data_IF_189347028534
#
_entry.id   IF_189347028534
#
_cell.length_a   1.000
_cell.length_b   1.000
_cell.length_c   1.000
_cell.angle_alpha   90.00
_cell.angle_beta   90.00
_cell.angle_gamma   90.00
#
_symmetry.space_group_name_H-M   'P 1'
#
loop_
_entity.id
_entity.type
_entity.pdbx_description
1 polymer ?
#
# COMPACT_ATOMS: atom_id res chain seq x y z
N UNK A 1 -4.14 -8.89 3.17
CA UNK A 1 -3.58 -7.88 3.69
C UNK A 1 -3.00 -6.28 2.38
N UNK A 2 -3.59 -5.86 2.20
CA UNK A 2 -3.45 -4.86 1.35
C UNK A 2 -2.00 -4.12 1.57
N UNK A 3 -1.94 -3.41 2.94
CA UNK A 3 -0.50 -2.67 3.53
C UNK A 3 -0.47 -3.43 4.89
N UNK A 4 0.60 -3.15 5.61
CA UNK A 4 0.84 -3.40 7.12
C UNK A 4 1.59 -2.14 7.38
N UNK A 5 1.49 -1.28 8.96
CA UNK A 5 1.66 -0.35 9.77
C UNK A 5 2.20 -0.47 10.90
N UNK A 6 3.05 0.20 11.40
CA UNK A 6 3.25 -0.06 12.57
C UNK A 6 4.28 1.76 12.83
N UNK A 7 4.37 1.94 14.29
CA UNK A 7 4.54 3.27 14.23
C UNK A 7 5.59 2.89 15.95
N UNK A 8 6.48 4.45 16.15
CA UNK A 8 6.81 4.66 17.39
C UNK A 8 6.29 6.32 17.63
N UNK A 9 6.48 6.69 18.75
CA UNK A 9 6.43 8.10 19.13
C UNK A 9 6.44 8.88 17.78
N UNK A 10 7.40 8.74 17.07
CA UNK A 10 7.55 10.23 16.32
C UNK A 10 7.50 9.60 14.47
N UNK A 11 7.47 8.48 14.00
CA UNK A 11 7.50 7.59 12.74
C UNK A 11 6.35 6.89 12.79
N UNK A 12 5.67 6.91 11.37
CA UNK A 12 4.92 6.24 11.15
C UNK A 12 5.92 5.09 9.87
N UNK A 13 5.70 3.78 9.43
CA UNK A 13 6.30 3.11 9.22
C UNK A 13 5.14 2.28 8.28
N UNK A 14 4.88 1.79 6.68
CA UNK A 14 3.79 1.74 5.99
C UNK A 14 4.75 0.73 5.11
N UNK A 15 4.01 -0.92 5.06
CA UNK A 15 4.57 -1.80 4.20
C UNK A 15 3.78 -2.14 3.13
N UNK A 16 4.02 -2.31 1.90
CA UNK A 16 2.85 -2.96 0.97
C UNK A 16 3.86 -3.60 0.27
N UNK A 17 3.14 -5.26 -0.79
CA UNK A 17 3.38 -6.07 -1.75
C UNK A 17 3.76 -4.95 -2.89
N UNK A 18 4.84 -5.28 -3.82
CA UNK A 18 4.62 -4.73 -5.03
C UNK A 18 4.90 -5.83 -5.88
N UNK A 19 4.48 -5.23 -7.24
CA UNK A 19 4.63 -6.82 -8.79
C UNK A 19 5.97 -7.04 -8.61
N UNK A 20 6.76 -7.90 -9.09
CA UNK A 20 8.10 -7.74 -9.03
C UNK A 20 8.57 -7.27 -10.21
N UNK A 21 10.01 -6.72 -10.51
CA UNK A 21 10.72 -6.24 -11.50
C UNK A 21 10.23 -4.53 -11.70
N UNK A 22 9.73 -3.68 -10.94
CA UNK A 22 9.59 -2.69 -10.34
C UNK A 22 10.86 -1.71 -9.69
N UNK A 23 11.30 -0.77 -10.42
CA UNK A 23 11.98 0.17 -9.49
C UNK A 23 11.59 0.88 -8.74
N UNK A 24 12.38 1.96 -7.85
CA UNK A 24 12.04 3.09 -7.09
C UNK A 24 11.53 4.02 -7.50
N UNK A 25 11.15 4.37 -9.20
CA UNK A 25 10.64 5.47 -9.91
C UNK A 25 9.20 5.19 -9.97
N UNK A 26 8.91 3.83 -10.30
CA UNK A 26 7.66 3.12 -9.87
C UNK A 26 6.20 3.70 -8.60
N UNK A 27 7.56 3.73 -7.87
CA UNK A 27 6.74 3.79 -6.30
C UNK A 27 5.89 4.95 -6.37
N UNK A 28 4.54 4.82 -5.70
CA UNK A 28 3.80 6.27 -5.48
C UNK A 28 4.01 6.32 -4.09
N UNK A 29 4.44 7.49 -3.46
CA UNK A 29 4.30 7.63 -2.11
C UNK A 29 4.16 9.42 -2.14
N UNK A 30 3.05 9.67 -2.19
CA UNK A 30 2.93 11.54 -2.33
C UNK A 30 1.76 11.80 -1.03
N UNK A 31 2.50 12.96 -0.48
CA UNK A 31 2.15 13.47 0.62
C UNK A 31 1.74 14.76 0.14
N UNK A 32 0.34 15.26 0.36
CA UNK A 32 0.38 17.08 0.24
C UNK A 32 -0.34 17.87 1.81
N UNK A 33 -0.55 18.56 1.73
CA UNK A 33 -0.84 19.40 3.24
C UNK A 33 -0.38 18.57 4.38
N UNK A 34 0.40 17.59 4.26
CA UNK A 34 0.60 16.82 6.03
C UNK A 34 -0.19 15.75 5.92
N UNK A 35 -1.30 15.82 5.51
CA UNK A 35 -2.43 15.11 5.93
C UNK A 35 -2.91 14.09 4.64
N UNK A 36 -3.18 14.29 3.27
CA UNK A 36 -3.72 13.70 2.12
C UNK A 36 -2.58 12.74 1.93
N UNK A 37 -2.55 11.55 1.78
CA UNK A 37 -1.91 10.39 1.55
C UNK A 37 -2.04 9.48 0.33
N UNK A 38 -1.12 9.54 -0.61
CA UNK A 38 -1.38 8.59 -1.78
C UNK A 38 -0.05 7.63 -1.64
N UNK A 39 -0.43 5.85 -1.80
CA UNK A 39 0.72 5.16 -2.29
C UNK A 39 -0.10 4.15 -2.83
N UNK A 40 1.30 3.97 -3.91
CA UNK A 40 0.82 2.61 -4.79
C UNK A 40 1.95 2.19 -5.82
N UNK A 41 1.57 1.76 -6.69
CA UNK A 41 2.86 1.31 -7.77
C UNK A 41 2.31 2.15 -9.49
N UNK A 42 2.78 2.92 -9.63
CA UNK A 42 2.52 3.47 -10.90
C UNK A 42 1.46 2.81 -12.20
N UNK A 43 0.59 3.12 -12.68
CA UNK A 43 -0.37 2.31 -13.23
C UNK A 43 -0.45 1.22 -12.48
N UNK A 44 -0.83 0.90 -11.43
CA UNK A 44 -2.02 0.55 -10.45
C UNK A 44 -2.97 0.81 -9.58
N UNK A 45 -4.03 0.76 -9.25
CA UNK A 45 -4.91 1.00 -8.32
C UNK A 45 -3.86 1.99 -6.73
N UNK A 46 -4.12 2.43 -6.37
CA UNK A 46 -3.44 3.16 -5.07
C UNK A 46 -3.46 2.04 -4.26
N UNK A 47 -2.48 1.73 -3.04
CA UNK A 47 -2.81 0.85 -2.24
C UNK A 47 -3.31 1.83 -0.78
N UNK A 48 -3.08 2.96 -1.05
CA UNK A 48 -3.37 4.10 0.07
C UNK A 48 -4.27 5.17 -0.78
N UNK A 49 -5.08 5.45 -0.54
CA UNK A 49 -6.24 6.73 -1.02
C UNK A 49 -6.74 7.29 0.16
N UNK A 50 -5.99 8.82 1.14
CA UNK A 50 -6.87 8.77 2.31
C UNK A 50 -6.14 10.07 2.87
N UNK A 51 -6.96 10.20 4.09
CA UNK A 51 -6.59 11.21 5.21
C UNK A 51 -5.61 10.25 6.54
N UNK A 52 -4.29 11.00 6.68
CA UNK A 52 -3.81 10.61 7.50
C UNK A 52 -4.50 10.78 9.59
N UNK A 53 -4.19 9.78 10.41
CA UNK A 53 -4.79 10.17 11.29
C UNK A 53 -4.02 11.49 12.10
N UNK A 54 -2.82 12.19 11.56
CA UNK A 54 -2.33 13.38 11.58
C UNK A 54 -1.31 13.76 11.10
N UNK A 55 -0.83 14.98 10.64
CA UNK A 55 -0.17 15.64 10.29
C UNK A 55 1.58 14.98 10.21
N UNK A 56 1.87 14.94 8.66
CA UNK A 56 3.50 14.33 9.62
C UNK A 56 4.43 15.71 8.50
N UNK A 57 5.62 15.53 8.53
CA UNK A 57 6.62 16.11 8.02
C UNK A 57 6.84 16.23 6.35
N UNK A 58 6.81 16.86 5.15
CA UNK A 58 6.67 16.87 4.17
C UNK A 58 7.34 15.80 3.07
N UNK A 59 7.82 15.25 3.74
CA UNK A 59 9.26 14.28 3.01
C UNK A 59 8.70 12.85 3.79
N UNK A 60 8.49 12.14 2.38
CA UNK A 60 8.24 10.81 2.60
C UNK A 60 9.43 9.46 1.95
N UNK A 61 9.90 9.11 3.38
CA UNK A 61 11.33 8.17 3.06
C UNK A 61 11.07 6.66 2.23
N UNK A 62 10.89 6.79 0.92
CA UNK A 62 11.10 5.79 0.34
C UNK A 62 12.10 4.43 0.02
N UNK A 63 11.79 3.16 0.60
CA UNK A 63 12.83 2.01 0.12
C UNK A 63 12.10 0.94 -0.63
N UNK A 64 12.55 0.34 -1.28
CA UNK A 64 12.13 -0.48 -2.22
C UNK A 64 12.84 -2.05 -1.88
N UNK A 65 12.45 -2.91 -1.10
CA UNK A 65 12.78 -4.21 -1.06
C UNK A 65 13.19 -4.60 -2.70
N UNK A 66 13.82 -5.22 -3.53
CA UNK A 66 13.51 -5.65 -4.76
C UNK A 66 13.34 -7.72 -4.71
N UNK A 67 14.28 -7.24 -3.38
CA UNK A 67 14.26 -9.34 -3.18
C UNK A 67 13.05 -9.65 -2.88
N UNK A 68 12.51 -8.75 -1.75
CA UNK A 68 11.10 -9.30 -1.01
C UNK A 68 9.93 -9.14 -1.99
N UNK A 69 9.94 -7.63 -3.18
CA UNK A 69 9.05 -7.41 -3.95
C UNK A 69 8.04 -6.44 -2.60
N UNK A 70 8.74 -5.95 -1.55
CA UNK A 70 7.89 -4.64 -0.96
C UNK A 70 8.89 -3.03 -1.33
N UNK A 71 8.03 -2.71 -1.10
CA UNK A 71 7.60 -1.34 -1.04
C UNK A 71 7.93 -0.72 0.62
N UNK A 72 9.02 -0.10 1.44
CA UNK A 72 8.52 0.44 2.56
C UNK A 72 8.56 2.09 2.57
N UNK A 73 7.87 2.72 3.43
CA UNK A 73 7.73 3.71 3.39
C UNK A 73 7.40 4.40 4.66
N UNK A 74 8.59 5.20 4.60
CA UNK A 74 8.60 5.86 6.56
C UNK A 74 8.43 7.25 6.27
N UNK A 75 7.19 7.20 7.30
CA UNK A 75 7.00 9.50 7.54
C UNK A 75 6.94 9.81 8.91
N UNK A 76 7.88 10.50 9.18
CA UNK A 76 8.10 11.49 10.09
C UNK A 76 6.88 12.23 10.40
N UNK A 77 6.24 11.97 11.64
CA UNK A 77 4.89 12.47 12.30
C UNK A 77 5.14 13.76 12.56
N UNK A 78 4.79 15.12 12.63
CA UNK A 78 5.00 16.66 12.72
C UNK A 78 4.78 16.55 14.24
N UNK A 79 4.24 15.69 15.06
CA UNK A 79 3.81 16.03 16.59
C UNK A 79 4.12 14.39 17.37
N UNK A 80 4.85 14.41 18.17
CA UNK A 80 4.60 12.93 18.73
C UNK A 80 3.31 12.69 19.19
N UNK A 81 3.45 11.30 19.03
CA UNK A 81 2.40 10.08 19.77
C UNK A 81 1.74 9.31 19.28
N UNK A 82 1.20 8.54 19.77
CA UNK A 82 0.48 7.30 19.44
C UNK A 82 -0.89 7.55 18.45
N UNK A 83 -0.76 7.15 17.59
CA UNK A 83 -1.77 7.02 16.19
C UNK A 83 -2.60 6.15 16.51
N UNK A 84 -4.29 5.79 16.90
CA UNK A 84 -5.26 4.56 17.22
C UNK A 84 -5.62 4.04 15.31
N UNK A 85 -5.37 5.04 14.56
CA UNK A 85 -5.28 3.94 13.47
C UNK A 85 -4.41 4.89 12.46
N UNK A 86 -3.91 4.28 11.24
CA UNK A 86 -3.58 5.14 9.81
C UNK A 86 -4.09 6.26 9.56
N UNK A 87 -5.24 5.84 8.89
CA UNK A 87 -6.27 6.67 8.63
C UNK A 87 -7.44 7.42 9.51
N UNK A 88 -7.64 8.83 9.87
CA UNK A 88 -8.72 9.75 9.79
C UNK A 88 -9.83 9.45 9.21
N UNK A 89 -9.76 9.46 7.86
CA UNK A 89 -10.64 8.90 6.83
C UNK A 89 -9.87 8.38 5.34
N UNK A 90 -11.42 7.10 5.31
CA UNK A 90 -10.77 6.38 4.11
C UNK A 90 -11.71 7.26 2.73
N UNK A 91 -10.93 7.70 1.64
CA UNK A 91 -11.41 8.39 0.71
C UNK A 91 -12.70 7.98 0.37
N UNK A 92 -14.03 9.07 0.37
CA UNK A 92 -15.14 8.33 -0.18
C UNK A 92 -14.86 7.86 -1.92
N UNK A 93 -13.88 8.32 -2.26
CA UNK A 93 -13.64 7.92 -4.45
C UNK A 93 -12.72 6.26 -3.97
N UNK A 94 -12.61 5.76 -2.82
CA UNK A 94 -11.68 4.74 -2.62
C UNK A 94 -12.11 3.65 -3.32
N UNK A 95 -12.02 2.87 -4.54
CA UNK A 95 -12.46 1.62 -5.15
C UNK A 95 -12.21 0.19 -4.57
N UNK A 96 -12.90 -0.63 -5.11
CA UNK A 96 -12.80 -1.91 -4.72
C UNK A 96 -11.37 -2.51 -5.23
N UNK A 97 -10.54 -3.20 -4.49
CA UNK A 97 -9.21 -3.63 -5.01
C UNK A 97 -9.15 -5.30 -4.84
N UNK A 98 -8.23 -5.68 -5.47
CA UNK A 98 -8.04 -7.02 -5.94
C UNK A 98 -6.47 -7.46 -6.25
N UNK A 99 -5.77 -8.27 -5.47
CA UNK A 99 -4.73 -8.83 -5.35
C UNK A 99 -4.31 -9.53 -6.38
N UNK A 100 -3.45 -10.01 -6.62
CA UNK A 100 -3.56 -10.93 -7.85
C UNK A 100 -1.91 -12.02 -6.91
N UNK A 101 -2.99 -13.11 -6.51
CA UNK A 101 -2.04 -14.10 -5.53
C UNK A 101 -1.63 -15.13 -6.49
N UNK A 102 -1.35 -15.61 -7.70
CA UNK A 102 -0.58 -16.50 -8.96
C UNK A 102 -0.88 -15.76 -9.66
N UNK A 103 -0.06 -16.28 -10.69
CA UNK A 103 0.14 -15.64 -12.29
C UNK A 103 -0.61 -16.22 -12.83
N UNK A 104 -1.22 -15.55 -14.07
CA UNK A 104 -2.47 -16.20 -14.95
C UNK A 104 -2.10 -15.51 -16.54
N UNK A 105 -1.92 -16.41 -17.32
CA UNK A 105 -1.28 -16.11 -18.93
C UNK A 105 -2.25 -15.77 -19.82
N UNK A 106 -3.65 -15.75 -19.38
CA UNK A 106 -4.64 -16.00 -20.02
C UNK A 106 -5.27 -17.17 -20.99
N UNK A 107 -5.19 -17.30 -21.79
CA UNK A 107 -6.38 -18.32 -22.74
C UNK A 107 -5.75 -18.22 -24.26
N UNK A 108 -4.50 -16.49 -24.33
CA UNK A 108 -3.39 -16.43 -25.36
C UNK A 108 -4.49 -15.72 -26.53
N UNK A 109 -5.43 -15.35 -26.69
CA UNK A 109 -6.25 -14.19 -27.40
C UNK A 109 -6.08 -12.82 -26.82
N UNK A 110 -5.37 -12.27 -27.53
CA UNK A 110 -5.64 -10.78 -27.47
C UNK A 110 -6.57 -10.00 -26.25
N UNK A 111 -6.25 -8.54 -26.32
CA UNK A 111 -7.37 -7.79 -26.22
C UNK A 111 -8.89 -8.08 -27.07
N UNK A 112 -8.78 -8.42 -28.06
CA UNK A 112 -9.87 -9.12 -28.73
C UNK A 112 -10.86 -9.96 -27.77
N UNK A 113 -10.49 -10.42 -26.34
CA UNK A 113 -11.91 -11.49 -26.09
C UNK A 113 -12.09 -10.69 -24.64
N UNK A 114 -11.34 -9.58 -24.42
CA UNK A 114 -11.80 -8.96 -22.90
C UNK A 114 -11.26 -9.53 -21.89
N UNK A 115 -10.47 -10.83 -21.84
CA UNK A 115 -9.46 -10.78 -20.19
C UNK A 115 -8.41 -10.05 -20.51
N UNK A 116 -8.83 -9.93 -18.82
CA UNK A 116 -7.19 -9.15 -18.06
C UNK A 116 -5.93 -9.74 -18.44
N UNK A 117 -5.04 -9.98 -18.74
CA UNK A 117 -4.16 -10.55 -19.25
C UNK A 117 -2.67 -10.81 -19.69
N UNK A 118 -1.60 -10.64 -19.52
CA UNK A 118 -1.50 -11.41 -18.14
C UNK A 118 -1.22 -10.99 -16.80
N UNK A 119 -1.91 -11.66 -15.56
CA UNK A 119 -1.71 -11.27 -14.53
C UNK A 119 -0.38 -12.04 -13.61
N UNK A 120 -0.02 -11.13 -13.00
CA UNK A 120 1.57 -11.37 -11.80
C UNK A 120 1.25 -11.25 -10.66
N UNK A 121 2.29 -12.16 -9.71
CA UNK A 121 1.34 -12.10 -7.91
C UNK A 121 1.53 -10.58 -7.69
N UNK A 122 1.03 -10.42 -6.62
CA UNK A 122 1.47 -8.97 -6.37
C UNK A 122 0.65 -7.67 -7.06
N UNK A 123 0.50 -7.72 -8.33
CA UNK A 123 -0.18 -6.80 -9.12
C UNK A 123 -1.23 -6.61 -8.08
N UNK A 124 -1.93 -5.40 -8.24
CA UNK A 124 -3.19 -4.32 -7.41
C UNK A 124 -4.03 -4.40 -8.74
N UNK A 125 -4.90 -4.74 -8.96
CA UNK A 125 -6.02 -4.31 -9.77
C UNK A 125 -7.05 -3.47 -9.11
N UNK A 126 -7.68 -2.54 -10.01
CA UNK A 126 -8.97 -1.58 -9.87
C UNK A 126 -10.31 -2.59 -10.33
N UNK A 127 -11.45 -2.86 -9.16
CA UNK A 127 -12.40 -3.88 -9.53
C UNK A 127 -13.48 -3.04 -9.55
N UNK A 128 -13.92 -3.56 -11.07
CA UNK A 128 -14.99 -2.44 -11.94
C UNK A 128 -16.17 -3.69 -11.43
N UNK A 129 -16.53 -4.88 -11.67
CA UNK A 129 -17.66 -5.27 -11.85
C UNK A 129 -17.19 -6.47 -11.05
N UNK A 130 -18.05 -7.35 -10.06
CA UNK A 130 -17.92 -8.75 -9.47
C UNK A 130 -19.26 -9.30 -10.34
N UNK A 131 -19.08 -10.10 -11.16
CA UNK A 131 -20.24 -11.35 -11.49
C UNK A 131 -20.16 -12.90 -10.79
N UNK A 132 -21.70 -12.90 -10.69
CA UNK A 132 -21.13 -14.92 -10.09
C UNK A 132 -20.84 -15.75 -10.63
N UNK A 133 -20.51 -15.19 -12.39
CA UNK A 133 -19.78 -16.31 -12.81
C UNK A 133 -18.25 -16.85 -12.20
N UNK A 134 -17.34 -15.85 -11.45
CA UNK A 134 -16.38 -16.17 -11.01
C UNK A 134 -15.50 -15.22 -12.32
N UNK A 135 -15.76 -14.30 -12.87
CA UNK A 135 -15.29 -13.34 -13.61
C UNK A 135 -15.60 -11.65 -13.60
N UNK A 136 -14.81 -11.71 -12.34
CA UNK A 136 -14.50 -10.00 -12.16
C UNK A 136 -13.58 -9.06 -13.79
N UNK A 137 -14.72 -7.93 -13.46
CA UNK A 137 -13.82 -7.09 -14.41
C UNK A 137 -13.01 -6.24 -13.58
N UNK A 138 -12.04 -5.62 -14.51
CA UNK A 138 -11.02 -4.92 -13.95
C UNK A 138 -10.01 -3.89 -14.44
N UNK A 139 -9.36 -3.48 -14.03
CA UNK A 139 -8.24 -2.19 -15.12
C UNK A 139 -6.85 -2.40 -14.18
N UNK A 140 -5.52 -2.37 -14.75
CA UNK A 140 -4.35 -2.20 -14.65
C UNK A 140 -3.51 -1.72 -15.86
N UNK A 141 -2.47 -0.97 -15.67
CA UNK A 141 -1.47 -0.20 -16.59
C UNK A 141 -2.92 0.29 -17.89
N UNK A 142 -3.79 1.06 -17.59
CA UNK A 142 -4.82 1.60 -18.10
C UNK A 142 -5.31 0.06 -19.66
N UNK A 143 -5.12 -1.11 -18.79
CA UNK A 143 -6.02 -2.00 -20.03
C UNK A 143 -7.14 -2.67 -18.73
N UNK A 144 -8.46 -2.80 -19.99
CA UNK A 144 -9.32 -3.12 -18.88
C UNK A 144 -9.97 -4.29 -19.56
N UNK A 145 -10.39 -5.47 -18.45
CA UNK A 145 -11.07 -6.52 -18.97
C UNK A 145 -11.22 -7.32 -17.97
N UNK A 146 -11.76 -8.66 -18.07
CA UNK A 146 -12.44 -10.15 -17.10
C UNK A 146 -11.07 -10.60 -16.43
N UNK A 147 -11.00 -11.15 -15.52
CA UNK A 147 -10.34 -11.93 -14.92
C UNK A 147 -10.65 -12.70 -13.58
N UNK A 148 -10.28 -13.95 -13.46
CA UNK A 148 -10.52 -14.96 -12.73
C UNK A 148 -10.43 -14.77 -11.17
N UNK A 149 -11.55 -14.41 -10.64
CA UNK A 149 -11.98 -13.94 -9.00
C UNK A 149 -11.05 -14.94 -8.25
N UNK A 150 -11.30 -16.27 -8.63
CA UNK A 150 -10.49 -17.22 -7.59
C UNK A 150 -8.85 -17.10 -7.38
N UNK A 151 -8.02 -15.79 -8.72
CA UNK A 151 -6.92 -15.62 -8.56
C UNK A 151 -6.12 -14.61 -7.72
N UNK A 152 -7.33 -14.35 -7.16
CA UNK A 152 -7.39 -12.66 -6.39
C UNK A 152 -7.46 -13.13 -4.51
N UNK A 153 -7.08 -11.68 -4.30
CA UNK A 153 -7.13 -11.35 -2.78
C UNK A 153 -8.36 -10.11 -2.65
N UNK A 154 -9.47 -9.94 -2.08
CA UNK A 154 -10.56 -8.91 -2.75
C UNK A 154 -10.31 -7.81 -1.42
N UNK A 155 -10.21 -6.77 -1.50
CA UNK A 155 -10.53 -5.89 -0.92
C UNK A 155 -11.69 -4.49 -0.87
N UNK A 156 -12.50 -4.76 0.01
CA UNK A 156 -13.47 -3.55 0.09
C UNK A 156 -12.96 -2.10 0.20
N UNK A 157 -13.85 -0.98 0.05
CA UNK A 157 -13.50 0.18 -0.37
C UNK A 157 -12.87 0.75 1.03
N UNK A 158 -13.42 0.38 2.28
CA UNK A 158 -13.38 0.68 3.15
C UNK A 158 -12.05 -0.07 4.00
N UNK A 159 -11.14 -0.10 3.45
CA UNK A 159 -10.77 -1.47 4.00
C UNK A 159 -9.07 -0.20 4.88
N UNK A 160 -8.98 -0.73 6.18
CA UNK A 160 -8.36 -0.15 7.17
C UNK A 160 -7.43 -1.17 8.20
N UNK A 161 -6.17 -1.39 8.17
CA UNK A 161 -5.56 -2.17 8.44
C UNK A 161 -5.45 -2.16 9.63
N UNK A 162 -5.02 -3.20 11.01
CA UNK A 162 -4.91 -2.54 12.63
C UNK A 162 -3.30 -2.45 12.42
N UNK A 163 -3.08 -1.52 13.48
CA UNK A 163 -1.38 -1.68 13.89
C UNK A 163 -0.73 -2.73 14.27
N UNK A 164 0.29 -3.12 13.29
CA UNK A 164 1.27 -4.06 14.26
C UNK A 164 2.21 -3.63 15.54
N UNK A 165 1.22 -3.82 16.67
CA UNK A 165 2.07 -3.88 17.84
C UNK A 165 3.18 -4.45 18.35
N UNK A 166 3.73 -5.46 17.73
CA UNK A 166 5.03 -6.31 17.80
C UNK A 166 6.02 -4.97 16.92
N UNK A 167 6.00 -4.91 15.55
CA UNK A 167 6.59 -4.15 14.93
C UNK A 167 7.12 -2.72 15.40
N UNK A 168 5.80 -2.21 16.49
CA UNK A 168 5.91 -0.99 17.03
C UNK A 168 6.57 -0.53 17.80
N UNK A 169 6.79 -1.82 18.82
CA UNK A 169 7.64 -1.95 20.27
C UNK A 169 8.91 -2.19 19.49
N UNK A 170 8.78 -2.75 18.68
CA UNK A 170 10.67 -3.06 18.15
C UNK A 170 10.96 -1.37 17.52
N UNK A 171 10.38 -0.94 16.53
CA UNK A 171 10.63 0.39 15.91
C UNK A 171 10.77 1.61 17.57
N UNK A 172 10.20 1.40 18.16
CA UNK A 172 10.36 2.57 19.34
C UNK A 172 11.22 2.15 20.39
N UNK A 173 11.54 1.14 20.39
CA UNK A 173 13.22 1.01 21.07
C UNK A 173 14.30 0.84 20.49
N UNK A 174 14.54 0.65 18.48
CA UNK A 174 15.13 1.13 18.11
C UNK A 174 15.69 2.71 17.89
N UNK A 175 14.47 3.12 18.04
CA UNK A 175 13.81 4.45 18.00
C UNK A 175 15.03 5.98 19.00
N UNK A 176 14.51 5.10 20.36
CA UNK A 176 15.27 5.33 21.53
C UNK A 176 16.38 5.05 21.41
N UNK A 177 16.89 3.77 21.30
CA UNK A 177 18.67 3.58 21.51
C UNK A 177 19.07 4.41 20.52
N UNK A 178 18.98 5.56 19.47
CA UNK A 178 19.45 6.08 18.71
C UNK A 178 19.50 7.60 18.76
N UNK A 179 18.41 8.08 20.45
CA UNK A 179 19.35 9.41 20.73
C UNK A 179 20.25 9.02 21.48
N UNK A 180 20.70 10.28 21.29
CA UNK A 180 22.13 11.22 21.84
C UNK A 180 21.84 10.79 23.51
N UNK A 181 22.80 9.86 24.14
CA UNK A 181 22.80 9.93 25.59
C UNK A 181 23.02 11.01 26.35
N UNK A 182 22.21 12.17 26.59
CA UNK A 182 22.35 13.37 27.19
C UNK A 182 23.53 13.32 28.58
N UNK A 183 25.07 13.13 28.57
CA UNK A 183 25.71 13.14 29.58
C UNK A 183 25.35 14.89 29.89
N UNK A 184 24.24 14.74 31.03
CA UNK A 184 24.10 16.12 31.82
C UNK A 184 25.75 16.18 32.38
N UNK A 185 26.30 17.66 31.70
CA UNK A 185 27.10 18.33 32.61
C UNK A 185 26.50 18.23 34.19
N UNK A 186 27.74 18.04 35.27
CA UNK A 186 27.69 18.26 36.40
C UNK A 186 27.92 19.65 36.73
#
# INVERSE_FOLDING_TARGET
MLYTWHQSNNTVVITFSTPARISREDVIAELSDGVNFQAGVDGYVLHIDGVLSAACKSTVKVNLKEDANQAILTLDKQSPGKWSALLSEIAETAVPRARVLFDYVGSGASEEEGELAPLYANELLQVVAKDESGWWEGIKLQMSGVFPSNFVDDFEHDYQEQEDVEASSELTKFEESQQPINTGKI
#
